data_IF_111568486043
#
_entry.id   IF_111568486043
#
_cell.length_a   1.000
_cell.length_b   1.000
_cell.length_c   1.000
_cell.angle_alpha   90.00
_cell.angle_beta   90.00
_cell.angle_gamma   90.00
#
_symmetry.space_group_name_H-M   'P 1'
#
loop_
_entity.id
_entity.type
_entity.pdbx_description
1 polymer ?
#
# COMPACT_ATOMS: atom_id res chain seq x y z
N UNK A 1 8.42 14.34 -23.68
CA UNK A 1 7.52 13.30 -23.08
C UNK A 1 6.87 13.99 -21.59
N UNK A 2 5.56 13.61 -21.66
CA UNK A 2 4.25 14.56 -21.01
C UNK A 2 4.72 13.54 -19.62
N UNK A 3 4.86 14.25 -18.24
CA UNK A 3 4.84 13.84 -17.13
C UNK A 3 3.71 13.35 -16.78
N UNK A 4 3.36 11.95 -17.01
CA UNK A 4 2.39 11.54 -16.06
C UNK A 4 2.35 11.99 -14.57
N UNK A 5 1.01 12.60 -14.31
CA UNK A 5 1.09 13.12 -13.12
C UNK A 5 0.07 12.77 -12.11
N UNK A 6 -0.10 11.25 -11.46
CA UNK A 6 -1.40 11.39 -10.59
C UNK A 6 -1.67 12.04 -9.53
N UNK A 7 -3.24 12.26 -9.82
CA UNK A 7 -3.56 13.23 -8.18
C UNK A 7 -3.59 11.44 -7.12
N UNK A 8 -2.94 11.96 -6.04
CA UNK A 8 -3.29 10.77 -5.04
C UNK A 8 -4.06 11.68 -3.63
N UNK A 9 -4.78 11.11 -3.03
CA UNK A 9 -5.42 11.79 -1.76
C UNK A 9 -5.25 10.74 -0.90
N UNK A 10 -5.03 10.79 0.08
CA UNK A 10 -4.54 10.05 1.35
C UNK A 10 -6.01 10.13 2.53
N UNK A 11 -6.19 10.96 2.12
CA UNK A 11 -7.51 11.57 3.27
C UNK A 11 -8.09 10.08 3.55
N UNK A 12 -8.46 10.41 4.85
CA UNK A 12 -9.17 8.94 5.58
C UNK A 12 -10.90 9.39 5.76
N UNK A 13 -11.52 9.65 4.54
CA UNK A 13 -12.75 9.19 3.82
C UNK A 13 -13.16 8.16 3.08
N UNK A 14 -12.03 7.93 2.16
CA UNK A 14 -11.94 6.72 1.41
C UNK A 14 -12.47 5.09 1.78
N UNK A 15 -13.92 4.72 1.69
CA UNK A 15 -13.79 3.32 2.06
C UNK A 15 -13.43 2.62 0.73
N UNK A 16 -12.75 1.58 1.38
CA UNK A 16 -11.88 0.09 0.87
C UNK A 16 -12.83 -0.97 0.39
N UNK A 17 -14.77 -0.83 1.05
CA UNK A 17 -15.54 -1.70 0.63
C UNK A 17 -15.41 -1.84 -1.04
N UNK A 18 -15.72 -3.23 -1.23
CA UNK A 18 -15.16 -4.06 -2.37
C UNK A 18 -14.07 -3.23 -3.29
N UNK A 19 -13.17 -3.40 -2.57
CA UNK A 19 -11.46 -3.63 -2.97
C UNK A 19 -11.46 -5.17 -2.42
N UNK A 20 -10.87 -5.47 -3.48
CA UNK A 20 -10.30 -6.71 -3.71
C UNK A 20 -8.98 -6.82 -3.69
N UNK A 21 -7.87 -8.15 -3.45
CA UNK A 21 -6.51 -8.41 -4.29
C UNK A 21 -6.52 -8.29 -5.49
N UNK A 22 -5.56 -7.71 -6.08
CA UNK A 22 -5.38 -6.78 -7.26
C UNK A 22 -3.62 -7.33 -7.60
N UNK A 23 -2.85 -7.65 -7.11
CA UNK A 23 -1.25 -7.70 -7.23
C UNK A 23 -0.67 -7.48 -5.45
N UNK A 24 0.52 -7.77 -6.18
CA UNK A 24 1.44 -8.11 -4.73
C UNK A 24 3.07 -7.53 -4.95
N UNK A 25 3.61 -6.68 -3.87
CA UNK A 25 4.98 -5.87 -4.24
C UNK A 25 5.62 -6.08 -3.36
N UNK A 26 7.09 -6.00 -3.21
CA UNK A 26 8.14 -6.26 -2.48
C UNK A 26 8.49 -4.84 -2.35
N UNK A 27 8.52 -3.87 -0.70
CA UNK A 27 8.59 -2.87 -0.79
C UNK A 27 8.88 -2.87 0.72
N UNK A 28 9.64 -1.54 1.40
CA UNK A 28 10.07 -1.67 2.78
C UNK A 28 8.74 -0.55 3.43
N UNK A 29 8.68 -0.73 4.59
CA UNK A 29 6.93 -0.19 5.22
C UNK A 29 7.57 0.97 5.38
N UNK A 30 8.77 1.65 5.39
CA UNK A 30 9.91 3.04 5.32
C UNK A 30 9.56 3.48 3.58
N UNK A 31 9.48 3.45 3.01
CA UNK A 31 9.39 3.73 1.96
C UNK A 31 7.49 3.70 1.83
N UNK A 32 7.18 2.70 1.97
CA UNK A 32 5.61 3.28 2.04
C UNK A 32 5.05 4.36 2.53
N UNK A 33 5.45 4.49 3.81
CA UNK A 33 5.69 5.75 4.41
C UNK A 33 6.16 7.16 3.93
N UNK A 34 7.17 6.79 3.49
CA UNK A 34 7.59 8.19 2.31
C UNK A 34 6.94 8.44 1.00
N UNK A 35 6.31 7.40 0.57
CA UNK A 35 5.18 7.49 -0.55
C UNK A 35 3.68 8.42 -0.17
N UNK A 36 3.61 7.57 0.89
CA UNK A 36 1.89 7.63 1.53
C UNK A 36 1.77 8.19 2.68
N UNK A 37 2.15 8.54 3.32
CA UNK A 37 2.34 8.96 5.03
C UNK A 37 2.10 7.61 5.36
N UNK A 38 1.47 7.88 6.92
CA UNK A 38 1.13 6.66 7.97
C UNK A 38 0.17 5.76 7.32
N UNK A 39 0.22 4.97 7.80
CA UNK A 39 -1.03 4.12 7.53
C UNK A 39 -2.32 4.67 8.23
N UNK A 40 -3.53 3.82 7.78
CA UNK A 40 -4.89 4.89 7.93
C UNK A 40 -4.98 3.83 9.18
N UNK A 41 -4.85 2.44 9.46
CA UNK A 41 -5.39 1.76 10.51
C UNK A 41 -3.93 0.93 10.96
N UNK A 42 -3.50 0.74 12.09
CA UNK A 42 -2.55 -0.22 12.63
C UNK A 42 -3.69 -1.50 13.46
N UNK A 43 -3.25 -2.50 13.12
CA UNK A 43 -3.38 -3.26 14.13
C UNK A 43 -5.50 -3.51 14.67
N UNK A 44 -6.01 -3.38 14.13
CA UNK A 44 -7.51 -3.63 14.35
C UNK A 44 -8.12 -4.61 13.68
N UNK A 45 -7.56 -5.41 12.62
CA UNK A 45 -7.71 -6.54 12.38
C UNK A 45 -7.13 -7.83 12.43
N UNK A 46 -7.88 -9.10 12.54
CA UNK A 46 -6.67 -10.21 12.92
C UNK A 46 -5.52 -10.67 11.37
N UNK A 47 -5.63 -10.32 10.96
CA UNK A 47 -5.11 -10.64 9.54
C UNK A 47 -3.61 -9.74 8.86
N UNK A 48 -4.12 -7.91 9.49
CA UNK A 48 -3.49 -6.63 8.63
C UNK A 48 -3.10 -6.16 9.97
N UNK A 49 -1.75 -6.27 9.90
CA UNK A 49 -0.88 -5.39 10.71
C UNK A 49 -1.06 -3.70 10.12
N UNK A 50 -0.93 -3.49 8.94
CA UNK A 50 -1.05 -2.03 8.86
C UNK A 50 -1.72 -1.84 7.23
N UNK A 51 -2.64 -0.67 7.30
CA UNK A 51 -3.31 -0.74 6.00
C UNK A 51 -3.13 1.16 5.93
N UNK A 52 -3.23 1.12 4.21
CA UNK A 52 -3.80 2.60 3.62
C UNK A 52 -4.72 2.11 2.26
N UNK A 53 -5.30 3.23 2.83
CA UNK A 53 -6.65 3.39 1.83
C UNK A 53 -6.48 5.07 1.45
N UNK A 54 -6.10 4.65 0.14
CA UNK A 54 -6.40 6.23 -0.68
C UNK A 54 -6.67 6.21 -2.26
N UNK A 55 -6.93 6.98 -3.03
CA UNK A 55 -7.65 7.43 -3.77
C UNK A 55 -6.19 7.93 -5.33
N UNK A 56 -6.28 7.35 -5.99
CA UNK A 56 -5.41 7.92 -7.22
C UNK A 56 -6.51 7.92 -8.11
N UNK A 57 -6.09 9.03 -9.14
CA UNK A 57 -6.59 10.69 -9.90
C UNK A 57 -8.61 9.81 -9.79
N UNK A 58 -8.90 9.67 -8.62
CA UNK A 58 -10.37 9.63 -7.83
C UNK A 58 -10.59 8.11 -7.22
N UNK A 59 -10.12 6.89 -8.22
CA UNK A 59 -10.14 5.73 -7.90
C UNK A 59 -9.64 5.30 -6.28
N UNK A 60 -10.26 4.20 -5.86
CA UNK A 60 -9.47 4.04 -4.39
C UNK A 60 -8.68 2.33 -4.47
N UNK A 61 -7.62 2.63 -3.46
CA UNK A 61 -6.80 1.38 -3.58
C UNK A 61 -6.49 1.10 -1.72
N UNK A 62 -6.38 -0.30 -1.81
CA UNK A 62 -5.78 -0.36 -0.39
C UNK A 62 -4.24 -0.98 -0.83
N UNK A 63 -3.32 -0.60 0.52
CA UNK A 63 -1.97 -1.29 0.51
C UNK A 63 -1.85 -1.71 1.61
N UNK A 64 -1.73 -3.41 1.76
CA UNK A 64 -1.90 -4.02 3.35
C UNK A 64 -1.13 -5.22 3.21
N UNK A 65 -0.77 -5.37 4.34
CA UNK A 65 -0.04 -7.03 4.76
C UNK A 65 -1.24 -8.01 5.37
N UNK A 66 -0.95 -9.19 4.63
CA UNK A 66 -1.73 -10.39 4.90
C UNK A 66 -1.19 -11.79 5.31
N UNK A 67 -1.52 -11.72 6.62
CA UNK A 67 -1.15 -12.66 7.68
C UNK A 67 0.37 -12.97 7.62
N UNK A 68 1.23 -12.39 7.18
CA UNK A 68 2.33 -12.00 7.88
C UNK A 68 3.15 -11.46 8.94
N UNK A 69 2.38 -11.03 9.64
CA UNK A 69 2.93 -10.16 11.04
C UNK A 69 2.47 -10.69 11.83
N UNK A 70 2.35 -9.86 13.25
CA UNK A 70 2.35 -10.63 14.52
C UNK A 70 0.68 -10.56 14.92
N UNK A 71 -0.22 -10.11 13.90
CA UNK A 71 -1.53 -9.57 13.72
C UNK A 71 -2.73 -10.90 13.82
N UNK A 72 -1.59 -11.89 12.96
CA UNK A 72 -2.20 -13.00 12.36
C UNK A 72 -1.60 -14.19 13.65
N UNK A 73 -0.27 -14.21 12.93
CA UNK A 73 1.14 -15.16 13.87
C UNK A 73 1.45 -15.05 15.29
N UNK A 74 1.12 -13.98 15.79
CA UNK A 74 1.55 -13.61 17.45
C UNK A 74 2.90 -13.14 17.48
N UNK A 75 3.88 -13.92 18.16
CA UNK A 75 5.05 -14.01 18.44
C UNK A 75 5.93 -14.42 17.39
N UNK A 76 5.27 -15.43 16.64
CA UNK A 76 6.37 -15.73 14.97
C UNK A 76 5.79 -14.71 14.07
N UNK A 77 4.98 -13.73 13.79
CA UNK A 77 5.07 -12.92 13.02
C UNK A 77 6.16 -11.52 12.86
N UNK A 78 6.50 -11.06 11.75
CA UNK A 78 7.03 -9.69 11.71
C UNK A 78 6.63 -8.68 11.80
N UNK A 79 7.05 -7.63 13.13
CA UNK A 79 6.90 -6.87 12.78
C UNK A 79 6.73 -5.50 12.02
N UNK A 80 5.50 -4.81 11.89
CA UNK A 80 4.60 -3.82 10.63
C UNK A 80 6.24 -3.30 9.95
N UNK A 81 7.34 -2.83 10.28
CA UNK A 81 8.56 -1.95 9.74
C UNK A 81 9.44 -3.68 9.45
N UNK A 82 9.24 -4.56 9.64
CA UNK A 82 10.39 -5.76 8.75
C UNK A 82 9.26 -6.36 7.64
N UNK A 83 8.20 -6.17 7.83
CA UNK A 83 7.21 -6.34 6.65
C UNK A 83 7.79 -5.82 5.24
N UNK A 84 7.59 -6.40 4.35
CA UNK A 84 8.63 -6.34 3.10
C UNK A 84 7.23 -6.95 1.85
N UNK A 85 6.61 -7.87 2.46
CA UNK A 85 5.34 -8.53 1.17
C UNK A 85 4.58 -7.78 1.66
N UNK A 86 3.67 -6.89 0.69
CA UNK A 86 2.55 -6.13 0.53
C UNK A 86 1.83 -6.36 -0.49
N UNK A 87 -0.01 -6.61 -0.44
CA UNK A 87 -0.44 -6.42 -1.06
C UNK A 87 -1.41 -5.11 -1.57
N UNK A 88 -2.00 -5.38 -2.92
CA UNK A 88 -2.56 -4.02 -3.66
C UNK A 88 -4.35 -4.03 -3.32
N UNK A 89 -4.65 -3.53 -3.72
CA UNK A 89 -5.99 -3.96 -3.31
C UNK A 89 -6.59 -2.99 -4.35
N UNK A 90 -7.79 -3.03 -5.22
CA UNK A 90 -8.43 -2.23 -5.78
C UNK A 90 -10.18 -2.86 -6.73
N UNK A 91 -10.28 -1.68 -6.95
CA UNK A 91 -12.16 -2.27 -7.67
C UNK A 91 -11.55 -2.95 -9.43
N UNK A 92 -10.41 -2.16 -9.41
CA UNK A 92 -10.35 -2.15 -11.07
C UNK A 92 -8.77 -2.49 -11.27
N UNK A 93 -8.09 -3.75 -12.05
CA UNK A 93 -7.09 -3.79 -11.84
C UNK A 93 -6.14 -2.55 -12.51
N UNK A 94 -6.91 -1.41 -13.17
CA UNK A 94 -6.02 -0.24 -13.86
C UNK A 94 -5.03 0.45 -12.68
N UNK A 95 -6.25 0.46 -11.75
CA UNK A 95 -5.70 1.52 -10.22
C UNK A 95 -4.92 1.03 -9.62
N UNK A 96 -4.58 -0.74 -9.26
CA UNK A 96 -3.60 -1.31 -8.82
C UNK A 96 -1.93 -0.90 -9.55
N UNK A 97 -2.37 -1.00 -11.29
CA UNK A 97 -1.13 -0.67 -11.53
C UNK A 97 -0.50 0.44 -11.69
N UNK A 98 -1.04 1.46 -11.94
CA UNK A 98 -0.98 3.32 -11.65
C UNK A 98 -0.56 3.27 -10.19
N UNK A 99 -0.64 2.81 -9.11
CA UNK A 99 0.19 2.66 -7.70
C UNK A 99 1.18 2.02 -7.79
N UNK A 100 1.29 0.82 -8.29
CA UNK A 100 2.38 -0.07 -8.89
C UNK A 100 3.55 0.88 -9.50
N UNK A 101 3.01 1.90 -10.28
CA UNK A 101 4.28 1.88 -11.66
C UNK A 101 4.29 3.64 -10.22
N UNK A 102 3.28 4.22 -9.85
CA UNK A 102 4.62 5.60 -8.63
C UNK A 102 5.43 4.54 -7.93
N UNK A 103 5.14 3.82 -7.27
CA UNK A 103 5.79 3.37 -6.51
C UNK A 103 7.53 3.13 -7.10
N UNK A 104 7.05 1.73 -7.88
CA UNK A 104 8.40 1.67 -8.70
C UNK A 104 9.19 2.99 -9.38
N UNK A 105 8.30 3.85 -9.82
CA UNK A 105 9.09 5.43 -10.06
C UNK A 105 9.41 5.96 -8.73
N UNK A 106 9.21 6.34 -8.03
CA UNK A 106 10.09 6.53 -6.52
C UNK A 106 11.15 5.58 -6.01
N UNK A 107 11.00 4.06 -6.46
CA UNK A 107 12.69 3.42 -6.16
C UNK A 107 13.61 3.77 -6.83
N UNK A 108 12.86 3.37 -7.90
CA UNK A 108 14.38 4.13 -9.72
C UNK A 108 14.76 5.35 -8.92
N UNK A 109 14.04 6.30 -8.76
CA UNK A 109 14.74 7.51 -8.58
C UNK A 109 15.67 7.94 -7.13
N UNK A 110 15.49 6.68 -5.68
CA UNK A 110 16.40 6.54 -5.14
C UNK A 110 17.86 6.10 -5.08
N UNK A 111 17.47 4.53 -5.87
CA UNK A 111 18.72 4.30 -6.59
C UNK A 111 19.26 4.88 -7.95
N UNK A 112 19.05 5.73 -8.10
CA UNK A 112 20.33 6.56 -9.45
C UNK A 112 21.37 7.28 -7.98
N UNK A 113 21.25 7.49 -6.87
CA UNK A 113 22.33 8.65 -6.46
C UNK A 113 23.46 7.54 -6.18
#
# INVERSE_FOLDING_TARGET
>A
MKRTKFKIDMKGKTSSIGTSYQGELKISYADLVTIFGPPNSTRHCYKIDAEWIGAIDGEVFTIYNYKTGKSYLGTQGKTVEEITDWHIGAKKRLTAEKVLFLILKHTLKQGRS
#
